data_IF_161887586705
#
_entry.id   IF_161887586705
#
_cell.length_a   1.000
_cell.length_b   1.000
_cell.length_c   1.000
_cell.angle_alpha   90.00
_cell.angle_beta   90.00
_cell.angle_gamma   90.00
#
_symmetry.space_group_name_H-M   'P 1'
#
loop_
_entity.id
_entity.type
_entity.pdbx_description
1 polymer ?
#
# COMPACT_ATOMS: atom_id res chain seq x y z
N UNK A 1 -31.07 -30.33 5.73
CA UNK A 1 -29.28 -30.70 6.10
C UNK A 1 -28.59 -30.55 4.68
N UNK A 2 -28.89 -30.46 3.24
CA UNK A 2 -27.85 -29.74 2.31
C UNK A 2 -27.56 -28.32 2.52
N UNK A 3 -28.51 -27.56 2.80
CA UNK A 3 -27.85 -26.18 2.83
C UNK A 3 -26.88 -25.47 3.61
N UNK A 4 -26.47 -26.85 5.09
CA UNK A 4 -25.25 -26.71 5.34
C UNK A 4 -23.64 -26.93 5.17
N UNK A 5 -23.77 -28.40 4.46
CA UNK A 5 -23.17 -28.46 3.96
C UNK A 5 -22.48 -27.70 2.26
N UNK A 6 -23.43 -27.28 1.71
CA UNK A 6 -23.38 -26.31 0.38
C UNK A 6 -22.19 -25.47 0.87
N UNK A 7 -22.76 -24.67 1.74
CA UNK A 7 -22.29 -23.27 2.63
C UNK A 7 -20.63 -23.23 3.02
N UNK A 8 -20.32 -25.18 3.52
CA UNK A 8 -18.85 -25.33 4.38
C UNK A 8 -18.16 -25.56 3.07
N UNK A 9 -18.54 -26.02 2.07
CA UNK A 9 -18.41 -26.46 0.66
C UNK A 9 -17.78 -25.22 -0.15
N UNK A 10 -18.39 -24.48 0.12
CA UNK A 10 -18.01 -23.01 -0.54
C UNK A 10 -17.30 -21.61 -0.03
N UNK A 11 -16.90 -22.43 1.43
CA UNK A 11 -15.67 -21.66 2.68
C UNK A 11 -15.00 -22.39 1.88
N UNK A 12 -15.11 -23.83 2.03
CA UNK A 12 -13.54 -24.38 1.45
C UNK A 12 -13.10 -24.16 0.25
N UNK A 13 -13.80 -23.84 -0.41
CA UNK A 13 -13.33 -24.09 -2.27
C UNK A 13 -12.79 -22.22 -2.45
N UNK A 14 -13.27 -20.98 -1.33
CA UNK A 14 -12.82 -19.84 -1.04
C UNK A 14 -11.68 -20.01 -0.09
N UNK A 15 -11.10 -20.56 0.42
CA UNK A 15 -9.68 -20.84 1.41
C UNK A 15 -9.17 -20.85 0.48
N UNK A 16 -8.86 -22.39 -0.49
CA UNK A 16 -8.27 -23.31 -1.06
C UNK A 16 -7.63 -21.99 -2.48
N UNK A 17 -8.95 -21.28 -3.14
CA UNK A 17 -8.37 -20.08 -4.01
C UNK A 17 -7.86 -19.57 -3.40
N UNK A 18 -8.20 -19.04 -1.75
CA UNK A 18 -7.00 -17.56 -1.51
C UNK A 18 -6.13 -18.45 -1.35
N UNK A 19 -5.21 -19.55 -0.69
CA UNK A 19 -4.55 -19.81 -0.41
C UNK A 19 -3.57 -20.51 -1.88
N UNK A 20 -4.41 -20.90 -3.08
CA UNK A 20 -3.55 -20.74 -4.45
C UNK A 20 -3.57 -18.97 -4.36
N UNK A 21 -4.05 -18.71 -4.57
CA UNK A 21 -4.00 -16.99 -5.20
C UNK A 21 -2.63 -16.26 -4.42
N UNK A 22 -2.56 -16.40 -2.99
CA UNK A 22 -1.23 -16.52 -1.77
C UNK A 22 -0.46 -17.15 -2.30
N UNK A 23 -0.17 -18.18 -2.96
CA UNK A 23 0.97 -19.23 -3.30
C UNK A 23 1.40 -18.31 -4.75
N UNK A 24 0.52 -18.10 -5.09
CA UNK A 24 0.92 -17.68 -6.83
C UNK A 24 1.25 -16.33 -6.91
N UNK A 25 0.83 -15.41 -6.10
CA UNK A 25 1.53 -14.15 -5.33
C UNK A 25 2.90 -14.10 -4.82
N UNK A 26 2.98 -15.23 -4.08
CA UNK A 26 4.44 -15.60 -3.16
C UNK A 26 5.41 -16.54 -4.66
N UNK A 27 5.11 -16.79 -5.39
CA UNK A 27 6.09 -17.76 -6.37
C UNK A 27 6.46 -17.06 -7.19
N UNK A 28 5.87 -16.09 -8.40
CA UNK A 28 5.61 -15.28 -9.15
C UNK A 28 5.92 -13.26 -8.40
N UNK A 29 6.38 -13.60 -7.17
CA UNK A 29 7.59 -12.91 -6.39
C UNK A 29 8.81 -13.49 -6.26
N UNK A 30 9.46 -13.00 -7.36
CA UNK A 30 10.91 -13.01 -7.44
C UNK A 30 11.40 -12.35 -5.81
N UNK A 31 11.95 -13.20 -5.18
CA UNK A 31 12.94 -12.68 -4.36
C UNK A 31 13.76 -11.01 -4.70
N UNK A 32 12.90 -10.46 -5.20
CA UNK A 32 13.58 -8.57 -5.79
C UNK A 32 14.25 -8.12 -4.41
N UNK A 33 15.94 -8.81 -4.48
CA UNK A 33 17.42 -8.59 -4.67
C UNK A 33 16.93 -7.53 -5.61
N UNK A 34 16.51 -6.40 -5.55
CA UNK A 34 16.40 -5.28 -6.09
C UNK A 34 17.73 -4.80 -5.54
N UNK A 35 18.80 -4.47 -6.28
CA UNK A 35 20.43 -4.20 -6.01
C UNK A 35 19.55 -2.63 -5.11
N UNK A 36 19.52 -2.58 -3.89
CA UNK A 36 19.84 -1.71 -2.98
C UNK A 36 20.99 -0.25 -3.32
N UNK A 37 21.20 0.37 -4.25
CA UNK A 37 21.41 1.40 -4.46
C UNK A 37 20.48 2.45 -4.98
N UNK A 38 20.79 3.27 -3.76
CA UNK A 38 20.18 4.27 -3.75
C UNK A 38 21.05 5.33 -4.66
N UNK A 39 20.94 5.76 -6.17
CA UNK A 39 21.49 6.60 -6.30
C UNK A 39 22.05 7.11 -5.51
N UNK A 40 23.26 8.12 -5.38
CA UNK A 40 23.63 8.86 -4.68
C UNK A 40 22.72 10.51 -5.07
N UNK A 41 22.29 10.65 -4.14
CA UNK A 41 21.44 11.88 -4.52
C UNK A 41 22.71 12.77 -4.76
N UNK A 42 22.46 13.48 -6.02
CA UNK A 42 23.27 14.23 -6.25
C UNK A 42 23.00 15.88 -5.52
N UNK A 43 24.17 16.05 -5.06
CA UNK A 43 23.80 18.09 -4.64
C UNK A 43 23.69 18.94 -5.47
N UNK A 44 23.46 18.89 -6.78
CA UNK A 44 23.52 19.91 -7.99
C UNK A 44 22.01 20.22 -7.40
N UNK A 45 21.97 21.84 -7.63
CA UNK A 45 20.95 22.48 -7.15
C UNK A 45 19.99 22.13 -8.08
N UNK A 46 18.96 21.33 -7.81
CA UNK A 46 17.56 21.25 -8.76
C UNK A 46 17.45 22.53 -9.13
N UNK A 47 16.92 23.09 -10.27
CA UNK A 47 16.07 24.16 -10.78
C UNK A 47 14.02 23.51 -10.64
N UNK A 48 13.86 24.26 -10.04
CA UNK A 48 12.20 24.30 -10.52
C UNK A 48 11.17 24.05 -9.23
N UNK A 49 11.83 23.63 -7.86
CA UNK A 49 10.97 23.16 -6.75
C UNK A 49 10.61 24.53 -6.41
N UNK A 50 10.72 25.71 -6.40
CA UNK A 50 10.59 26.79 -6.07
C UNK A 50 11.02 27.12 -4.53
N UNK A 51 10.44 27.23 -3.77
CA UNK A 51 11.30 27.57 -1.90
C UNK A 51 11.73 26.43 -1.59
N UNK A 52 11.10 24.90 -1.94
CA UNK A 52 12.08 23.81 -1.60
C UNK A 52 13.21 23.54 -2.09
N UNK A 53 13.89 24.47 -3.15
CA UNK A 53 14.77 23.74 -3.97
C UNK A 53 16.07 24.55 -2.58
N UNK A 54 15.47 25.40 -1.70
CA UNK A 54 16.48 26.32 -0.40
C UNK A 54 16.59 25.08 0.65
N UNK A 55 15.75 24.31 0.89
CA UNK A 55 16.06 22.83 1.75
C UNK A 55 17.06 22.12 1.13
N UNK A 56 17.99 20.90 2.10
CA UNK A 56 18.54 20.32 1.75
C UNK A 56 17.52 18.55 0.94
N UNK A 57 18.48 18.24 0.52
CA UNK A 57 17.77 16.85 -0.49
C UNK A 57 16.93 16.00 0.49
N UNK A 58 17.86 15.49 1.47
CA UNK A 58 16.77 14.95 2.63
C UNK A 58 15.90 15.79 3.47
N UNK A 59 16.06 16.72 3.72
CA UNK A 59 14.84 17.18 3.90
C UNK A 59 13.47 17.44 2.84
N UNK A 60 13.97 17.55 1.59
CA UNK A 60 13.03 17.37 0.45
C UNK A 60 12.16 16.03 0.70
N UNK A 61 13.04 14.79 0.77
CA UNK A 61 12.64 13.39 1.06
C UNK A 61 11.62 13.11 2.13
N UNK A 62 11.83 13.71 3.15
CA UNK A 62 11.52 13.58 4.34
C UNK A 62 9.72 14.39 4.17
N UNK A 63 9.67 15.60 3.93
CA UNK A 63 8.12 15.95 3.28
C UNK A 63 7.93 15.50 2.67
N UNK A 64 8.34 14.81 1.11
CA UNK A 64 7.63 14.15 0.46
C UNK A 64 7.22 12.91 1.24
N UNK A 65 8.33 12.16 2.05
CA UNK A 65 7.58 10.95 3.25
C UNK A 65 6.12 11.29 3.12
N UNK A 66 5.80 12.06 4.13
CA UNK A 66 4.96 12.82 4.99
C UNK A 66 3.68 13.41 3.99
N UNK A 67 3.85 13.76 2.92
CA UNK A 67 2.70 13.82 1.54
C UNK A 67 1.66 12.47 1.38
N UNK A 68 0.74 13.06 1.31
CA UNK A 68 -0.57 11.55 0.77
C UNK A 68 0.35 11.02 -0.19
N UNK A 69 0.03 10.11 -0.62
CA UNK A 69 -0.20 9.47 -2.31
C UNK A 69 -0.41 10.63 -3.63
N UNK A 70 -1.57 10.82 -3.37
CA UNK A 70 -2.24 12.12 -4.10
C UNK A 70 -1.65 13.06 -4.45
N UNK A 71 -1.13 13.62 -3.20
CA UNK A 71 -0.45 15.03 -3.15
C UNK A 71 0.71 14.56 -4.48
N UNK A 72 1.81 13.35 -4.15
CA UNK A 72 2.51 13.46 -4.74
C UNK A 72 2.49 12.64 -6.17
N UNK A 73 1.57 12.46 -6.48
CA UNK A 73 1.18 11.96 -7.92
C UNK A 73 1.16 13.67 -8.57
N UNK A 74 0.35 14.84 -7.78
CA UNK A 74 -0.37 15.96 -8.55
C UNK A 74 1.18 16.64 -8.78
N UNK A 75 2.38 16.45 -7.72
CA UNK A 75 3.28 17.44 -7.69
C UNK A 75 4.69 16.75 -8.56
N UNK A 76 4.40 15.07 -9.02
CA UNK A 76 5.17 14.80 -10.28
C UNK A 76 5.10 15.46 -11.52
N UNK A 77 4.05 15.91 -12.24
CA UNK A 77 3.19 16.66 -12.97
C UNK A 77 3.56 18.30 -12.74
N UNK A 78 3.87 18.89 -11.76
CA UNK A 78 4.40 20.44 -11.91
C UNK A 78 5.77 20.66 -12.81
N UNK A 79 6.55 19.77 -12.37
CA UNK A 79 8.23 19.79 -12.99
C UNK A 79 8.93 19.08 -13.39
N UNK A 80 9.90 18.54 -13.66
CA UNK A 80 10.66 17.30 -13.81
C UNK A 80 11.24 17.03 -12.65
N UNK A 81 12.03 18.33 -12.47
CA UNK A 81 12.78 18.12 -10.47
C UNK A 81 11.95 17.09 -9.94
N UNK A 82 10.42 17.85 -9.19
CA UNK A 82 9.31 17.51 -8.61
C UNK A 82 9.23 15.58 -8.79
N UNK A 83 9.28 15.51 -9.90
CA UNK A 83 9.22 13.96 -10.60
C UNK A 83 10.54 12.77 -10.20
N UNK A 84 11.74 13.47 -10.82
CA UNK A 84 13.01 12.75 -10.06
C UNK A 84 12.81 12.68 -8.62
N UNK A 85 12.44 13.78 -7.46
CA UNK A 85 12.09 13.08 -6.08
C UNK A 85 11.12 12.03 -5.80
N UNK A 86 10.30 12.50 -6.28
CA UNK A 86 9.44 11.17 -6.42
C UNK A 86 9.54 9.63 -6.79
N UNK A 87 10.34 9.75 -7.69
CA UNK A 87 10.55 8.33 -8.26
C UNK A 87 12.02 7.91 -7.46
N UNK A 88 12.73 8.75 -6.87
CA UNK A 88 13.75 8.26 -5.54
C UNK A 88 12.55 7.82 -4.05
N UNK A 89 11.76 8.19 -4.41
CA UNK A 89 10.78 7.60 -2.99
C UNK A 89 10.73 5.85 -2.99
N UNK A 90 11.08 5.43 -1.86
CA UNK A 90 10.85 3.98 -1.41
C UNK A 90 9.77 3.47 -2.07
N UNK A 91 9.94 1.91 -2.83
CA UNK A 91 8.71 1.62 -3.36
C UNK A 91 7.42 2.34 -3.81
N UNK A 92 8.07 3.73 -4.82
CA UNK A 92 6.54 4.61 -5.10
C UNK A 92 5.96 3.53 -6.58
N UNK A 93 6.27 2.68 -6.94
CA UNK A 93 5.68 1.96 -8.26
C UNK A 93 4.96 1.09 -7.37
N UNK A 94 5.40 -0.02 -6.89
CA UNK A 94 4.23 -0.76 -5.60
C UNK A 94 3.65 -0.65 -5.07
N UNK A 95 3.61 0.74 -4.65
CA UNK A 95 2.69 1.67 -3.83
C UNK A 95 1.57 2.09 -4.43
N UNK A 96 2.17 3.01 -5.33
CA UNK A 96 1.31 3.40 -6.74
C UNK A 96 0.54 1.85 -7.17
N UNK A 97 0.95 0.89 -7.99
CA UNK A 97 0.56 0.13 -8.30
C UNK A 97 -0.61 -0.89 -7.39
N UNK A 98 -0.40 -1.03 -6.30
CA UNK A 98 -1.00 -1.75 -5.65
C UNK A 98 -2.25 -0.68 -4.83
N UNK A 99 -2.50 0.10 -4.59
CA UNK A 99 -3.06 1.44 -4.55
C UNK A 99 -4.23 1.22 -5.41
N UNK A 100 -4.31 1.33 -6.47
CA UNK A 100 -4.40 1.49 -7.71
C UNK A 100 -5.35 0.40 -8.18
N UNK A 101 -4.74 -1.09 -7.76
CA UNK A 101 -5.56 -1.87 -7.81
C UNK A 101 -6.42 -2.44 -7.09
N UNK A 102 -6.27 -2.02 -5.42
CA UNK A 102 -7.28 -2.13 -4.37
C UNK A 102 -8.70 -1.46 -4.52
N UNK A 103 -8.18 0.09 -5.23
CA UNK A 103 -9.29 0.62 -5.51
C UNK A 103 -10.22 0.16 -6.67
N UNK A 104 -9.63 -0.04 -8.07
CA UNK A 104 -10.04 -0.90 -9.20
C UNK A 104 -11.28 -2.00 -8.84
N UNK A 105 -10.14 -2.99 -7.79
CA UNK A 105 -11.14 -4.06 -7.28
C UNK A 105 -12.21 -3.98 -6.64
N UNK A 106 -12.23 -2.62 -5.47
CA UNK A 106 -13.67 -2.21 -4.83
C UNK A 106 -14.62 -2.29 -5.28
N UNK A 107 -15.64 -2.53 -4.85
CA UNK A 107 -16.79 -2.17 -4.62
C UNK A 107 -17.24 -0.87 -4.83
N UNK A 108 -17.89 -0.33 -5.72
CA UNK A 108 -18.74 1.04 -6.05
C UNK A 108 -18.97 1.83 -4.77
N UNK A 109 -19.92 1.08 -3.72
CA UNK A 109 -19.92 2.07 -2.31
C UNK A 109 -19.02 1.68 -1.55
N UNK A 110 -17.65 1.31 -1.48
CA UNK A 110 -16.32 1.65 -1.02
C UNK A 110 -15.25 2.33 -1.56
N UNK A 111 -15.67 2.57 -2.74
CA UNK A 111 -14.81 3.36 -3.34
C UNK A 111 -14.45 4.61 -3.16
N UNK A 112 -15.34 5.62 -2.37
CA UNK A 112 -15.21 6.96 -1.54
C UNK A 112 -14.68 6.61 -0.33
N UNK A 113 -14.91 5.81 0.43
CA UNK A 113 -14.03 5.32 1.89
C UNK A 113 -12.43 5.14 1.04
N UNK A 114 -11.99 4.85 0.60
CA UNK A 114 -11.15 4.19 -0.16
C UNK A 114 -10.33 5.48 -0.87
N UNK A 115 -10.77 6.25 -1.34
CA UNK A 115 -10.48 7.68 -1.79
C UNK A 115 -9.96 8.58 -0.49
N UNK A 116 -11.01 8.63 0.75
CA UNK A 116 -11.01 9.35 1.70
C UNK A 116 -9.46 8.69 2.44
N UNK A 117 -9.54 7.56 2.64
CA UNK A 117 -8.36 6.92 3.21
C UNK A 117 -7.02 7.13 2.67
N UNK A 118 -6.92 7.29 1.75
CA UNK A 118 -5.62 7.88 0.79
C UNK A 118 -5.42 8.93 0.87
N UNK A 119 -6.51 9.86 1.01
CA UNK A 119 -6.27 10.97 1.28
C UNK A 119 -5.17 11.56 2.60
N UNK A 120 -6.21 11.11 3.58
CA UNK A 120 -5.57 11.28 5.18
C UNK A 120 -4.11 10.34 5.37
N UNK A 121 -4.29 9.49 4.60
CA UNK A 121 -2.76 8.25 4.83
C UNK A 121 -1.57 8.83 4.22
N UNK A 122 -0.29 9.41 5.14
CA UNK A 122 0.69 10.16 4.27
C UNK A 122 1.11 8.78 3.54
N UNK A 123 2.42 8.88 2.82
CA UNK A 123 3.24 8.31 2.05
C UNK A 123 3.90 6.97 2.82
N UNK A 124 4.77 7.53 3.75
CA UNK A 124 4.98 6.76 4.68
C UNK A 124 4.28 5.20 5.66
N UNK A 125 3.15 5.92 6.08
CA UNK A 125 2.38 4.93 6.37
C UNK A 125 1.32 4.24 5.57
N UNK A 126 0.93 4.64 4.30
CA UNK A 126 1.01 3.92 3.34
C UNK A 126 1.31 3.05 3.10
N UNK A 127 2.59 3.26 2.75
CA UNK A 127 3.75 2.14 2.41
C UNK A 127 3.87 1.09 3.18
N UNK A 128 4.07 1.24 4.65
CA UNK A 128 4.29 0.43 5.93
C UNK A 128 3.17 -0.47 5.84
N UNK A 129 1.65 0.03 5.49
CA UNK A 129 0.66 -0.50 5.04
C UNK A 129 0.48 -1.69 4.78
N UNK A 130 1.09 -1.49 3.10
CA UNK A 130 1.15 -1.91 2.32
C UNK A 130 2.23 -3.14 2.09
N UNK A 131 3.68 -2.62 2.46
CA UNK A 131 4.60 -3.79 2.36
C UNK A 131 4.85 -4.51 3.77
N UNK A 132 3.87 -4.00 4.70
CA UNK A 132 3.70 -4.98 5.95
C UNK A 132 3.17 -6.01 5.77
N UNK A 133 3.68 -7.76 5.51
CA UNK A 133 2.70 -8.97 6.05
C UNK A 133 2.49 -9.74 7.13
N UNK A 134 2.74 -8.84 8.49
CA UNK A 134 2.35 -9.05 9.37
C UNK A 134 1.13 -8.71 10.10
N UNK A 135 0.10 -9.75 10.29
CA UNK A 135 -0.70 -9.15 11.41
C UNK A 135 -0.56 -8.75 12.61
N UNK A 136 -1.11 -7.25 12.71
CA UNK A 136 -0.97 -6.67 13.78
C UNK A 136 -1.35 -6.82 15.17
N UNK A 137 -2.19 -8.20 15.01
CA UNK A 137 -3.14 -8.84 16.22
C UNK A 137 -2.37 -10.03 16.62
N UNK A 138 -1.90 -10.55 15.92
CA UNK A 138 -1.66 -11.84 16.09
C UNK A 138 0.02 -12.63 15.25
N UNK A 139 0.77 -11.35 14.93
CA UNK A 139 2.06 -11.52 14.37
C UNK A 139 1.93 -12.85 12.49
N UNK A 140 0.72 -13.10 13.06
CA UNK A 140 0.96 -14.29 11.69
C UNK A 140 0.59 -13.36 10.15
N UNK A 141 1.22 -13.86 8.93
CA UNK A 141 0.65 -13.58 7.89
C UNK A 141 -0.57 -12.76 7.65
N UNK A 142 -0.68 -11.82 7.47
CA UNK A 142 -1.89 -11.07 6.92
C UNK A 142 -1.88 -9.73 6.10
N UNK A 143 -2.98 -9.33 5.49
CA UNK A 143 -2.98 -8.23 4.53
C UNK A 143 -3.51 -6.87 5.14
N UNK A 144 -3.31 -6.15 4.56
CA UNK A 144 -3.64 -4.64 4.44
C UNK A 144 -5.26 -4.90 4.04
N UNK A 145 -6.11 -4.36 5.16
CA UNK A 145 -7.45 -4.30 5.26
C UNK A 145 -7.79 -2.40 5.30
N UNK A 146 -7.91 -2.04 4.09
CA UNK A 146 -7.99 -0.50 4.08
C UNK A 146 -9.55 0.06 4.64
N UNK A 147 -10.41 -0.87 4.46
CA UNK A 147 -11.34 -0.48 5.73
C UNK A 147 -11.27 -0.52 6.64
N UNK A 148 -10.23 -0.96 7.32
CA UNK A 148 -9.78 -0.72 8.68
C UNK A 148 -8.26 0.08 9.11
N UNK A 149 -7.86 0.42 7.86
CA UNK A 149 -6.70 1.31 7.77
C UNK A 149 -5.52 0.20 8.87
N UNK A 150 -5.63 -1.11 8.69
CA UNK A 150 -4.72 -2.05 9.10
C UNK A 150 -4.16 -3.53 8.57
N UNK A 151 -2.72 -4.14 9.22
CA UNK A 151 -2.62 -5.37 8.79
C UNK A 151 -2.99 -6.35 8.85
N UNK A 152 -4.24 -7.23 8.31
CA UNK A 152 -4.85 -7.77 9.59
C UNK A 152 -5.20 -9.72 8.40
N UNK A 153 -5.02 -10.77 9.47
CA UNK A 153 -5.11 -11.99 8.52
C UNK A 153 -6.48 -12.30 9.06
N UNK A 154 -6.95 -13.31 8.31
CA UNK A 154 -8.69 -13.47 7.93
C UNK A 154 -9.35 -14.00 9.48
N UNK A 155 -8.59 -14.53 9.77
CA UNK A 155 -9.24 -14.60 11.79
C UNK A 155 -9.78 -13.75 12.26
N UNK A 156 -8.21 -12.53 12.49
CA UNK A 156 -8.47 -11.68 13.12
C UNK A 156 -9.45 -10.38 12.75
N UNK A 157 -9.54 -10.50 11.10
CA UNK A 157 -10.19 -9.51 10.72
C UNK A 157 -11.45 -10.04 11.20
N UNK A 158 -11.96 -11.25 11.13
CA UNK A 158 -13.53 -11.43 11.13
C UNK A 158 -13.83 -12.09 12.53
N UNK A 159 -13.26 -12.36 13.80
CA UNK A 159 -13.28 -12.86 14.96
C UNK A 159 -14.02 -11.23 15.78
N UNK A 160 -13.76 -9.76 15.56
CA UNK A 160 -14.24 -9.12 15.50
C UNK A 160 -15.91 -8.44 15.18
N UNK A 161 -15.97 -9.25 13.90
CA UNK A 161 -18.07 -9.22 13.85
C UNK A 161 -18.49 -9.69 15.10
N UNK A 162 -17.95 -11.36 15.72
CA UNK A 162 -18.72 -11.68 16.72
C UNK A 162 -18.50 -11.01 17.95
N UNK A 163 -17.60 -10.01 18.44
CA UNK A 163 -18.11 -9.23 19.51
C UNK A 163 -19.08 -8.16 19.87
N UNK A 164 -19.11 -7.42 18.14
CA UNK A 164 -20.17 -6.42 18.21
C UNK A 164 -21.60 -7.16 18.04
N UNK A 165 -22.05 -8.02 18.43
CA UNK A 165 -23.21 -8.66 18.04
C UNK A 165 -23.44 -9.26 19.23
#
# INVERSE_FOLDING_TARGET
MYRHQWVQEQARRRRLAVEAARQRAAIERPLQIIPSQPEPISDDPITGLGRLAILPNEIIMIVFDNCSLRSLLRLERVNKAAKKFVSLLHDIVFVRETAQGIIQRAVPQFRTIMFTILKITTYHGLRQLLATYTCETCGKPGSFRMVKVKVLCDECNTSRKLKDR
#
